data_IF_444300315917
#
_entry.id   IF_444300315917
#
_cell.length_a   1.000
_cell.length_b   1.000
_cell.length_c   1.000
_cell.angle_alpha   90.00
_cell.angle_beta   90.00
_cell.angle_gamma   90.00
#
_symmetry.space_group_name_H-M   'P 1'
#
loop_
_entity.id
_entity.type
_entity.pdbx_description
1 polymer ?
#
# COMPACT_ATOMS: atom_id res chain seq x y z
N UNK A 1 -0.80 0.31 2.78
CA UNK A 1 -0.57 0.07 1.99
C UNK A 1 0.39 0.27 0.96
N UNK A 2 0.19 0.10 -0.33
CA UNK A 2 1.20 -0.89 -1.55
C UNK A 2 1.77 0.43 -2.22
N UNK A 3 2.95 0.53 -2.86
CA UNK A 3 3.47 1.10 -4.33
C UNK A 3 3.30 -0.30 -5.66
N UNK A 4 2.53 0.30 -6.54
CA UNK A 4 2.66 -0.90 -7.85
C UNK A 4 3.59 -0.80 -8.68
N UNK A 5 4.51 0.25 -8.17
CA UNK A 5 6.19 0.54 -9.13
C UNK A 5 7.20 0.12 -8.17
N UNK A 6 6.60 -0.60 -6.67
CA UNK A 6 7.46 -1.10 -6.12
C UNK A 6 8.17 0.27 -5.17
N UNK A 7 9.61 -0.16 -5.14
CA UNK A 7 10.83 0.89 -4.31
C UNK A 7 11.17 2.58 -4.84
N UNK A 8 10.85 2.24 -6.42
CA UNK A 8 10.81 3.37 -7.39
C UNK A 8 9.31 4.45 -7.84
N UNK A 9 8.68 4.13 -6.71
CA UNK A 9 7.06 4.83 -6.37
C UNK A 9 7.83 6.18 -6.05
N UNK A 10 7.16 7.15 -7.16
CA UNK A 10 7.20 8.13 -6.57
C UNK A 10 6.63 8.89 -5.30
N UNK A 11 5.51 8.66 -5.13
CA UNK A 11 4.81 8.99 -3.67
C UNK A 11 5.42 8.28 -2.56
N UNK A 12 5.91 7.03 -2.77
CA UNK A 12 5.97 6.01 -1.59
C UNK A 12 7.40 6.60 -1.16
N UNK A 13 8.36 6.75 -2.37
CA UNK A 13 9.55 7.76 -1.75
C UNK A 13 9.62 8.89 -1.01
N UNK A 14 8.29 9.39 -1.17
CA UNK A 14 8.40 10.79 -0.49
C UNK A 14 7.43 10.76 0.75
N UNK A 15 6.54 9.67 0.63
CA UNK A 15 5.89 9.12 2.14
C UNK A 15 6.96 8.71 3.21
N UNK A 16 8.01 7.58 2.27
CA UNK A 16 8.31 7.33 3.58
C UNK A 16 9.39 7.64 4.39
N UNK A 17 10.13 9.27 3.46
CA UNK A 17 11.34 9.76 3.91
C UNK A 17 10.57 10.61 5.02
N UNK A 18 9.25 11.06 5.14
CA UNK A 18 8.52 11.57 6.10
C UNK A 18 8.35 11.18 7.38
N UNK A 19 7.79 9.98 6.84
CA UNK A 19 7.15 8.60 7.76
C UNK A 19 5.61 9.34 8.50
N UNK A 20 4.91 10.54 7.71
CA UNK A 20 3.79 11.13 7.68
C UNK A 20 3.22 11.32 6.70
N UNK A 21 1.59 11.18 6.50
CA UNK A 21 0.80 11.41 5.87
C UNK A 21 -0.57 11.79 6.44
N UNK A 22 -1.04 12.10 5.30
CA UNK A 22 -2.90 12.69 5.73
C UNK A 22 -3.60 11.60 4.79
N UNK A 23 -4.43 10.79 5.34
CA UNK A 23 -5.61 10.34 4.67
C UNK A 23 -6.80 10.61 4.68
N UNK A 24 -7.42 10.70 3.21
CA UNK A 24 -9.50 11.23 3.25
C UNK A 24 -10.00 9.60 2.86
N UNK A 25 -10.95 9.77 3.48
CA UNK A 25 -11.40 7.94 3.46
C UNK A 25 -12.92 8.36 3.85
N UNK A 26 -14.23 8.06 3.08
CA UNK A 26 -14.97 8.58 3.13
C UNK A 26 -15.78 9.30 3.35
N UNK A 27 -14.74 10.73 2.50
CA UNK A 27 -14.91 12.02 3.85
C UNK A 27 -14.33 12.50 4.98
N UNK A 28 -13.88 11.39 5.79
CA UNK A 28 -13.45 11.67 7.12
C UNK A 28 -11.74 12.13 6.60
N UNK A 29 -11.18 12.97 7.22
CA UNK A 29 -9.73 12.87 6.82
C UNK A 29 -8.95 12.52 8.15
N UNK A 30 -7.70 12.09 8.41
CA UNK A 30 -7.13 11.98 9.77
C UNK A 30 -5.17 12.33 9.32
N UNK A 31 -4.25 12.50 9.77
CA UNK A 31 -3.29 12.20 9.96
C UNK A 31 -2.95 10.82 10.75
N UNK A 32 -1.83 10.81 9.50
CA UNK A 32 -1.02 9.03 10.03
C UNK A 32 -0.02 8.88 9.84
N UNK A 33 1.06 7.95 10.81
CA UNK A 33 2.23 7.73 10.55
C UNK A 33 2.28 6.41 9.61
N UNK A 34 3.47 6.48 9.16
CA UNK A 34 3.70 4.91 8.62
C UNK A 34 4.98 4.39 8.93
N UNK A 35 4.16 3.57 9.39
CA UNK A 35 5.01 2.36 9.37
C UNK A 35 5.13 1.35 8.65
N UNK A 36 6.48 0.13 9.11
CA UNK A 36 7.28 -0.42 8.17
C UNK A 36 5.95 -2.26 8.22
N UNK A 37 5.18 -2.59 7.41
CA UNK A 37 4.30 -3.54 7.90
C UNK A 37 4.90 -5.15 7.97
N UNK A 38 4.36 -5.65 8.66
CA UNK A 38 5.48 -7.42 8.78
C UNK A 38 4.67 -7.90 7.44
N UNK A 39 5.74 -8.93 6.89
CA UNK A 39 6.03 -9.10 5.83
C UNK A 39 5.14 -10.73 5.62
N UNK A 40 4.73 -11.19 6.71
CA UNK A 40 3.52 -11.65 6.62
C UNK A 40 1.76 -11.16 6.30
N UNK A 41 1.75 -10.16 6.17
CA UNK A 41 0.39 -9.67 5.37
C UNK A 41 0.32 -9.44 4.20
N UNK A 42 1.91 -9.90 3.36
CA UNK A 42 1.40 -9.67 2.15
C UNK A 42 0.15 -10.81 1.39
N UNK A 43 0.32 -11.96 1.67
CA UNK A 43 -1.27 -12.93 1.43
C UNK A 43 -2.03 -12.37 2.04
N UNK A 44 -2.36 -11.63 3.20
CA UNK A 44 -3.66 -11.22 3.08
C UNK A 44 -4.00 -10.11 2.12
N UNK A 45 -3.48 -9.42 2.14
CA UNK A 45 -3.15 -7.83 1.23
C UNK A 45 -3.28 -8.80 -0.51
N UNK A 46 -3.01 -9.56 -0.82
CA UNK A 46 -2.81 -10.14 -2.10
C UNK A 46 -4.16 -10.87 -1.91
N UNK A 47 -4.86 -11.29 -1.05
CA UNK A 47 -6.01 -12.16 -1.33
C UNK A 47 -7.43 -10.91 -1.20
N UNK A 48 -7.02 -9.57 -0.48
CA UNK A 48 -7.94 -8.83 -0.45
C UNK A 48 -8.01 -8.02 -1.78
N UNK A 49 -6.86 -8.04 -2.42
CA UNK A 49 -7.00 -7.11 -4.28
C UNK A 49 -7.39 -7.92 -4.71
N UNK A 50 -7.13 -9.33 -5.00
CA UNK A 50 -8.20 -10.37 -5.99
C UNK A 50 -9.42 -10.40 -5.27
N UNK A 51 -9.76 -10.29 -4.42
CA UNK A 51 -11.48 -10.36 -3.83
C UNK A 51 -12.23 -8.94 -4.51
N UNK A 52 -10.92 -7.42 -4.50
CA UNK A 52 -11.78 -6.00 -5.16
C UNK A 52 -11.77 -6.51 -6.44
N UNK A 53 -10.50 -6.53 -6.98
CA UNK A 53 -9.82 -6.70 -8.42
C UNK A 53 -9.48 -7.33 -9.02
N UNK A 54 -10.35 -8.77 -8.82
CA UNK A 54 -9.59 -10.15 -9.92
C UNK A 54 -11.17 -10.23 -11.22
N UNK A 55 -11.95 -8.76 -10.90
CA UNK A 55 -12.09 -8.96 -12.35
C UNK A 55 -11.28 -8.27 -13.59
N UNK A 56 -10.44 -7.98 -13.38
CA UNK A 56 -8.89 -6.46 -14.21
C UNK A 56 -7.88 -7.23 -13.57
N UNK A 57 -7.57 -8.45 -13.36
CA UNK A 57 -5.63 -9.19 -12.62
C UNK A 57 -4.62 -8.27 -13.24
N UNK A 58 -4.06 -7.93 -14.85
CA UNK A 58 -3.49 -7.65 -14.97
C UNK A 58 -3.23 -5.70 -14.91
N UNK A 59 -4.29 -5.38 -15.01
CA UNK A 59 -4.25 -3.84 -14.67
C UNK A 59 -4.27 -3.32 -13.17
N UNK A 60 -4.84 -4.55 -12.51
CA UNK A 60 -4.97 -3.92 -10.92
C UNK A 60 -4.01 -4.66 -10.05
N UNK A 61 -4.01 -5.86 -10.09
CA UNK A 61 -3.87 -7.17 -9.03
C UNK A 61 -1.89 -7.14 -9.43
N UNK A 62 -1.48 -7.86 -10.52
CA UNK A 62 -0.55 -8.20 -10.78
C UNK A 62 0.31 -7.18 -10.64
N UNK A 63 0.28 -5.61 -10.94
CA UNK A 63 0.94 -4.44 -10.55
C UNK A 63 1.18 -4.29 -8.94
N UNK A 64 0.50 -4.97 -8.18
CA UNK A 64 0.27 -4.93 -6.97
C UNK A 64 0.74 -5.83 -6.37
N UNK A 65 1.03 -7.20 -6.57
CA UNK A 65 0.83 -8.36 -6.05
C UNK A 65 2.78 -9.06 -6.21
N UNK A 66 3.36 -8.11 -6.51
CA UNK A 66 4.31 -8.53 -7.39
C UNK A 66 5.78 -8.51 -5.92
N UNK A 67 6.90 -9.02 -6.24
CA UNK A 67 7.70 -9.08 -4.70
C UNK A 67 8.49 -7.33 -5.11
N UNK A 68 8.66 -6.68 -5.93
CA UNK A 68 9.00 -5.42 -6.03
C UNK A 68 7.81 -4.71 -4.92
N UNK A 69 6.45 -4.99 -5.42
CA UNK A 69 5.37 -4.13 -4.36
C UNK A 69 5.39 -4.51 -2.85
N UNK A 70 5.59 -5.94 -2.58
CA UNK A 70 5.45 -6.65 -1.61
C UNK A 70 6.77 -5.64 -0.58
N UNK A 71 7.76 -5.84 -0.94
CA UNK A 71 8.93 -5.01 0.12
C UNK A 71 8.56 -3.14 -0.15
N UNK A 72 7.24 -2.26 -0.64
CA UNK A 72 6.56 -1.75 0.00
C UNK A 72 5.26 -1.37 0.35
N UNK A 73 4.92 -2.43 1.43
CA UNK A 73 3.77 -2.64 2.06
C UNK A 73 4.13 -1.83 3.13
N UNK A 74 3.54 -0.74 3.90
CA UNK A 74 3.22 0.02 4.90
C UNK A 74 1.87 0.22 5.34
N UNK A 75 1.89 0.18 6.95
CA UNK A 75 0.78 0.43 8.07
C UNK A 75 0.75 2.27 8.02
N UNK A 76 -0.50 2.42 7.94
CA UNK A 76 -0.81 3.39 8.21
C UNK A 76 -2.03 3.68 10.00
N UNK A 77 -0.73 4.33 10.49
CA UNK A 77 -0.90 4.59 11.92
C UNK A 77 -1.69 5.48 12.44
N UNK A 78 -3.45 6.10 12.92
CA UNK A 78 -3.23 6.94 13.56
C UNK A 78 -2.92 7.73 14.19
N UNK A 79 -3.06 9.03 14.18
CA UNK A 79 -2.35 10.08 14.67
C UNK A 79 -3.17 10.61 15.86
#
# INVERSE_FOLDING_TARGET
>A
MRSAHGLDGAWYRAAVKTRLGRVTVAGIERDVHLEDAADQLNQEIDDAFWAKYGRYPAQYVEPVTNEASHSTTIRLVPR
#
